data_IF_625275161530
#
_entry.id   IF_625275161530
#
_cell.length_a   1.000
_cell.length_b   1.000
_cell.length_c   1.000
_cell.angle_alpha   90.00
_cell.angle_beta   90.00
_cell.angle_gamma   90.00
#
_symmetry.space_group_name_H-M   'P 1'
#
loop_
_entity.id
_entity.type
_entity.pdbx_description
1 polymer ?
#
# COMPACT_ATOMS: atom_id res chain seq x y z
N UNK A 1 -17.92 19.48 24.28
CA UNK A 1 -16.47 19.16 23.65
C UNK A 1 -16.12 18.01 23.48
N UNK A 2 -15.41 17.98 21.89
CA UNK A 2 -14.71 16.71 21.55
C UNK A 2 -13.71 16.03 22.01
N UNK A 3 -13.53 14.78 22.52
CA UNK A 3 -11.71 13.93 22.49
C UNK A 3 -11.39 14.56 21.82
N UNK A 4 -10.05 15.48 22.33
CA UNK A 4 -9.04 15.95 21.66
C UNK A 4 -8.03 14.49 21.86
N UNK A 5 -6.82 14.71 20.50
CA UNK A 5 -6.19 13.57 20.34
C UNK A 5 -4.44 14.19 20.04
N UNK A 6 -3.29 13.56 21.16
CA UNK A 6 -2.43 14.26 20.72
C UNK A 6 -1.59 12.88 20.07
N UNK A 7 -0.19 13.03 19.01
CA UNK A 7 0.46 11.86 18.72
C UNK A 7 1.15 10.93 19.75
N UNK A 8 1.40 9.80 19.57
CA UNK A 8 1.96 8.65 20.45
C UNK A 8 3.03 7.93 20.75
N UNK A 9 3.77 8.97 18.92
CA UNK A 9 5.23 8.78 18.84
C UNK A 9 5.67 10.03 19.30
N UNK A 10 7.05 10.33 19.28
CA UNK A 10 7.90 11.17 20.46
C UNK A 10 8.16 12.14 18.98
N UNK A 11 7.95 11.84 17.46
CA UNK A 11 8.12 12.80 16.59
C UNK A 11 6.69 13.15 16.71
N UNK A 12 6.61 14.64 17.04
CA UNK A 12 5.70 15.82 16.58
C UNK A 12 4.77 16.46 15.28
N UNK A 13 5.96 16.43 14.50
CA UNK A 13 5.73 16.83 12.77
C UNK A 13 4.65 16.07 12.67
N UNK A 14 3.57 17.20 11.53
CA UNK A 14 2.69 16.69 10.45
C UNK A 14 3.16 16.22 9.28
N UNK A 15 4.10 15.31 9.28
CA UNK A 15 4.99 14.85 8.03
C UNK A 15 3.94 14.15 7.33
N UNK A 16 4.36 13.39 6.01
CA UNK A 16 3.74 12.44 4.88
C UNK A 16 4.21 11.16 5.36
N UNK A 17 5.37 10.91 6.60
CA UNK A 17 5.12 9.80 7.10
C UNK A 17 4.69 10.00 8.30
N UNK A 18 4.32 10.71 9.17
CA UNK A 18 3.59 10.77 10.56
C UNK A 18 2.10 10.38 10.46
N UNK A 19 1.31 10.28 8.85
CA UNK A 19 -0.15 9.70 8.74
C UNK A 19 -0.62 9.32 9.87
N UNK A 20 -1.52 9.58 10.40
CA UNK A 20 -2.85 9.12 11.40
C UNK A 20 -3.88 8.47 11.17
N UNK A 21 -5.07 7.59 11.42
CA UNK A 21 -5.90 7.45 11.78
C UNK A 21 -6.71 7.66 13.12
N UNK A 22 -8.06 8.46 13.22
CA UNK A 22 -8.43 8.44 14.12
C UNK A 22 -9.05 6.90 14.19
N UNK A 23 -9.43 6.21 15.08
CA UNK A 23 -9.46 5.13 15.13
C UNK A 23 -10.17 4.67 16.97
N UNK A 24 -12.02 4.47 17.23
CA UNK A 24 -12.39 4.41 18.57
C UNK A 24 -11.85 2.55 19.08
N UNK A 25 -10.90 2.97 19.95
CA UNK A 25 -10.64 1.67 20.85
C UNK A 25 -12.05 0.49 21.46
N UNK A 26 -11.92 -0.45 22.04
CA UNK A 26 -12.72 -0.89 22.28
C UNK A 26 -12.95 -0.58 23.82
N UNK A 27 -12.28 0.09 24.50
CA UNK A 27 -12.42 1.01 25.88
C UNK A 27 -13.38 2.22 25.74
N UNK A 28 -13.82 2.43 24.66
CA UNK A 28 -14.70 3.85 24.01
C UNK A 28 -14.04 4.74 23.75
N UNK A 29 -12.38 5.54 23.98
CA UNK A 29 -11.51 6.17 23.41
C UNK A 29 -11.23 6.61 22.02
N UNK A 30 -11.25 7.54 21.60
CA UNK A 30 -10.52 7.86 20.60
C UNK A 30 -9.16 7.91 20.36
N UNK A 31 -8.58 7.17 19.42
CA UNK A 31 -6.98 6.91 19.41
C UNK A 31 -6.17 7.39 17.81
N UNK A 32 -5.24 8.06 17.89
CA UNK A 32 -4.37 7.96 17.02
C UNK A 32 -3.76 6.20 16.76
N UNK A 33 -4.29 5.89 15.33
CA UNK A 33 -2.86 4.97 15.08
C UNK A 33 -2.23 5.30 13.89
N UNK A 34 -0.43 5.08 13.65
CA UNK A 34 -0.23 5.23 12.84
C UNK A 34 -0.49 4.45 11.36
N UNK A 35 -0.51 5.00 10.14
CA UNK A 35 -0.66 4.65 9.32
C UNK A 35 0.22 4.56 8.30
N UNK A 36 0.84 3.59 7.61
CA UNK A 36 2.01 3.69 6.56
C UNK A 36 1.38 4.53 5.44
N UNK A 37 2.25 5.21 4.31
CA UNK A 37 2.08 5.84 3.30
C UNK A 37 1.24 4.30 2.57
N UNK A 38 0.33 5.67 1.75
CA UNK A 38 -0.73 4.28 0.94
C UNK A 38 0.68 4.07 -0.65
N UNK A 39 0.55 2.58 -1.13
CA UNK A 39 1.74 2.82 -1.66
C UNK A 39 1.13 2.37 -3.49
N UNK A 40 1.52 3.18 -4.10
CA UNK A 40 1.67 3.21 -5.77
C UNK A 40 1.75 1.41 -5.62
N UNK A 41 1.44 1.14 -6.50
CA UNK A 41 1.18 -0.33 -7.58
C UNK A 41 2.53 0.16 -8.58
N UNK A 42 2.81 -1.65 -8.96
CA UNK A 42 3.42 -1.60 -10.73
C UNK A 42 2.48 -1.26 -12.03
N UNK A 43 2.79 -1.02 -12.32
CA UNK A 43 2.62 0.50 -13.68
C UNK A 43 3.59 -0.69 -14.83
N UNK A 44 2.84 -0.66 -15.89
CA UNK A 44 3.37 -0.80 -17.23
C UNK A 44 4.15 0.42 -17.54
N UNK A 45 5.33 0.32 -18.12
CA UNK A 45 5.80 1.29 -18.67
C UNK A 45 5.04 1.92 -19.87
N UNK A 46 4.53 0.84 -20.72
CA UNK A 46 4.44 1.22 -22.44
C UNK A 46 3.09 2.00 -22.16
N UNK A 47 2.32 1.44 -21.55
CA UNK A 47 0.68 2.03 -21.42
C UNK A 47 0.15 3.07 -20.11
N UNK A 48 1.19 3.06 -18.91
CA UNK A 48 0.97 3.91 -17.90
C UNK A 48 0.24 3.11 -16.64
N UNK A 49 -0.70 2.47 -17.37
CA UNK A 49 -1.24 1.32 -16.28
C UNK A 49 -1.22 0.57 -15.16
N UNK A 50 -2.04 0.38 -14.56
CA UNK A 50 -1.53 -0.58 -13.13
C UNK A 50 -1.64 -2.08 -14.07
N UNK A 51 -0.93 -2.88 -13.52
CA UNK A 51 -0.94 -4.34 -13.70
C UNK A 51 -1.57 -4.92 -12.96
N UNK A 52 -2.91 -5.55 -13.24
CA UNK A 52 -3.64 -6.61 -12.79
C UNK A 52 -2.92 -7.57 -12.60
N UNK A 53 -4.16 -8.18 -11.68
CA UNK A 53 -3.43 -9.52 -10.31
C UNK A 53 -2.49 -9.36 -9.66
N UNK A 54 -1.95 -8.61 -9.58
CA UNK A 54 -0.68 -7.98 -8.72
C UNK A 54 -1.47 -7.14 -7.54
N UNK A 55 -1.60 -7.55 -6.01
CA UNK A 55 -1.89 -6.20 -5.02
C UNK A 55 -1.11 -5.13 -5.03
N UNK A 56 -1.48 -4.12 -4.79
CA UNK A 56 -0.60 -2.81 -4.49
C UNK A 56 -0.12 -2.52 -3.07
N UNK A 57 0.85 -2.98 -2.73
CA UNK A 57 1.37 -2.94 -1.56
C UNK A 57 2.59 -2.09 -1.51
N UNK A 58 3.10 -2.00 0.34
CA UNK A 58 4.14 -1.28 0.28
C UNK A 58 5.52 -1.78 -0.54
N UNK A 59 7.02 -1.85 -1.13
CA UNK A 59 7.67 -2.86 -1.00
C UNK A 59 8.26 -3.53 0.02
N UNK A 60 8.61 -3.27 1.22
CA UNK A 60 8.44 -4.47 1.93
C UNK A 60 7.62 -5.71 2.64
N UNK A 61 6.22 -5.22 2.03
CA UNK A 61 5.22 -6.39 2.12
C UNK A 61 5.16 -7.18 1.25
N UNK A 62 6.39 -7.08 -0.47
CA UNK A 62 6.44 -8.31 -1.69
C UNK A 62 7.35 -9.08 -0.74
N UNK A 63 7.84 -8.85 0.37
CA UNK A 63 9.06 -9.87 0.69
C UNK A 63 7.93 -11.47 0.47
N UNK A 64 8.98 -12.34 0.25
CA UNK A 64 8.40 -13.83 -0.13
C UNK A 64 7.98 -14.35 1.38
N UNK A 65 8.88 -13.88 2.40
CA UNK A 65 7.60 -14.23 4.25
C UNK A 65 6.32 -13.73 4.35
N UNK A 66 6.28 -12.57 3.75
CA UNK A 66 4.93 -11.89 3.79
C UNK A 66 3.71 -12.53 2.60
N UNK A 67 4.46 -12.52 1.29
CA UNK A 67 3.18 -12.52 0.30
C UNK A 67 3.72 -13.82 -0.40
N UNK A 68 3.06 -14.84 -0.43
CA UNK A 68 2.85 -15.85 -1.48
C UNK A 68 3.38 -15.72 -3.04
N UNK A 69 4.28 -16.29 -3.73
CA UNK A 69 4.69 -16.31 -5.13
C UNK A 69 3.75 -16.16 -6.35
N UNK A 70 2.38 -16.64 -6.01
CA UNK A 70 1.16 -16.39 -7.15
C UNK A 70 0.31 -14.95 -6.73
N UNK A 71 0.70 -14.50 -5.95
CA UNK A 71 0.52 -12.89 -5.38
C UNK A 71 1.38 -11.77 -5.83
N UNK A 72 2.20 -12.68 -6.36
CA UNK A 72 3.60 -11.31 -6.82
C UNK A 72 3.77 -10.63 -8.31
N UNK A 73 3.06 -12.09 -9.08
CA UNK A 73 3.24 -12.55 -10.42
C UNK A 73 2.07 -13.19 -10.67
N UNK A 74 2.14 -12.98 -12.18
CA UNK A 74 1.24 -13.28 -13.38
C UNK A 74 1.44 -14.43 -13.88
N UNK A 75 0.96 -15.69 -14.58
CA UNK A 75 1.36 -16.72 -15.01
C UNK A 75 2.16 -16.32 -16.70
N UNK A 76 1.78 -15.40 -17.26
CA UNK A 76 1.80 -14.92 -18.39
C UNK A 76 3.30 -14.48 -18.98
N UNK A 77 3.33 -14.52 -19.94
CA UNK A 77 5.20 -13.19 -20.26
C UNK A 77 5.14 -12.15 -19.95
N UNK A 78 6.08 -11.50 -19.11
CA UNK A 78 6.06 -10.26 -18.73
C UNK A 78 4.78 -9.61 -18.06
N UNK A 79 4.69 -10.90 -16.72
CA UNK A 79 3.51 -11.15 -15.86
C UNK A 79 3.38 -9.64 -15.01
N UNK A 80 4.46 -9.40 -14.44
CA UNK A 80 4.65 -8.09 -13.35
C UNK A 80 5.54 -6.96 -14.13
N UNK A 81 5.48 -6.70 -15.60
CA UNK A 81 6.20 -5.06 -16.13
C UNK A 81 5.49 -4.96 -17.07
N UNK A 82 4.18 -6.11 -17.69
CA UNK A 82 3.75 -5.07 -19.14
C UNK A 82 2.02 -5.32 -18.61
N UNK A 83 1.56 -4.75 -18.83
CA UNK A 83 -0.27 -4.77 -18.67
C UNK A 83 -0.09 -6.24 -19.96
N UNK A 84 -1.44 -6.46 -20.03
CA UNK A 84 -2.29 -7.48 -20.79
C UNK A 84 -2.40 -7.53 -22.38
N UNK A 85 -2.24 -6.04 -22.51
CA UNK A 85 -2.52 -5.51 -23.40
C UNK A 85 -1.59 -5.37 -24.32
N UNK A 86 -0.41 -4.59 -23.73
CA UNK A 86 0.98 -4.61 -24.24
C UNK A 86 1.98 -5.64 -24.78
N UNK A 87 1.50 -6.80 -23.57
CA UNK A 87 1.90 -8.22 -24.29
C UNK A 87 1.75 -8.60 -25.47
N UNK A 88 0.20 -8.37 -25.41
CA UNK A 88 -0.54 -8.87 -26.89
C UNK A 88 0.31 -7.67 -28.31
N UNK A 89 0.28 -6.78 -28.30
CA UNK A 89 1.11 -5.92 -29.14
C UNK A 89 2.20 -6.12 -29.69
N UNK A 90 3.44 -6.81 -28.74
CA UNK A 90 4.54 -6.93 -28.86
C UNK A 90 4.48 -8.48 -29.53
#
# INVERSE_FOLDING_TARGET
MVQRLTYRKRHSYATKSNQTRVVKTPGGKLVYQYTKKRASGPKCPVTGKKIQGIPHLRPAEYKRSRLARNQRTVNRPYGGVLSGTAVRER
#
